data_IF_263942351696
#
_entry.id   IF_263942351696
#
_cell.length_a   1.000
_cell.length_b   1.000
_cell.length_c   1.000
_cell.angle_alpha   90.00
_cell.angle_beta   90.00
_cell.angle_gamma   90.00
#
_symmetry.space_group_name_H-M   'P 1'
#
loop_
_entity.id
_entity.type
_entity.pdbx_description
1 polymer ?
#
# COMPACT_ATOMS: atom_id res chain seq x y z
N UNK A 1 -10.25 -12.15 2.52
CA UNK A 1 -9.21 -11.55 1.14
C UNK A 1 -7.78 -11.20 1.78
N UNK A 2 -8.26 -9.95 2.34
CA UNK A 2 -7.35 -9.03 2.91
C UNK A 2 -5.97 -9.67 4.02
N UNK A 3 -6.73 -10.59 4.85
CA UNK A 3 -6.12 -11.55 6.02
C UNK A 3 -4.65 -12.24 5.27
N UNK A 4 -4.96 -12.67 3.92
CA UNK A 4 -4.06 -13.57 3.54
C UNK A 4 -2.94 -12.56 2.84
N UNK A 5 -3.55 -11.59 2.51
CA UNK A 5 -2.59 -10.59 2.24
C UNK A 5 -1.82 -10.29 3.13
N UNK A 6 -2.51 -9.54 4.00
CA UNK A 6 -1.81 -9.14 5.56
C UNK A 6 -0.91 -9.83 5.72
N UNK A 7 -1.24 -11.63 5.92
CA UNK A 7 -0.14 -12.90 5.94
C UNK A 7 1.29 -12.71 5.29
N UNK A 8 1.24 -12.67 4.28
CA UNK A 8 2.25 -12.37 3.02
C UNK A 8 3.18 -11.31 3.04
N UNK A 9 3.01 -10.08 3.82
CA UNK A 9 3.68 -9.06 4.12
C UNK A 9 4.81 -9.12 4.96
N UNK A 10 6.17 -8.67 4.42
CA UNK A 10 7.15 -9.06 5.59
C UNK A 10 6.90 -8.18 6.80
N UNK A 11 7.62 -8.81 7.62
CA UNK A 11 7.59 -7.61 9.24
C UNK A 11 8.84 -6.58 8.92
N UNK A 12 8.23 -5.43 9.96
CA UNK A 12 8.61 -4.37 9.32
C UNK A 12 8.66 -3.95 7.98
N UNK A 13 8.05 -3.93 7.05
CA UNK A 13 7.61 -3.49 6.14
C UNK A 13 6.52 -1.51 6.04
N UNK A 14 6.86 -1.21 5.04
CA UNK A 14 5.99 0.13 5.45
C UNK A 14 4.66 -0.07 4.11
N UNK A 15 3.25 -0.64 4.54
CA UNK A 15 2.81 -0.80 4.06
C UNK A 15 1.73 0.50 3.40
N UNK A 16 1.17 0.17 1.90
CA UNK A 16 0.39 0.99 1.11
C UNK A 16 -0.81 0.07 0.80
N UNK A 17 -1.50 0.80 1.30
CA UNK A 17 -2.67 -0.07 0.06
C UNK A 17 -3.71 1.41 -0.84
N UNK A 18 -4.13 1.17 -1.76
CA UNK A 18 -4.71 1.78 -3.00
C UNK A 18 -6.02 1.38 -3.19
N UNK A 19 -7.07 1.85 -2.27
CA UNK A 19 -8.43 1.59 -2.26
C UNK A 19 -9.03 2.63 -3.04
N UNK A 20 -10.39 2.31 -3.50
CA UNK A 20 -11.26 3.69 -4.31
C UNK A 20 -12.03 4.67 -3.10
N UNK A 21 -11.90 4.13 -1.81
CA UNK A 21 -12.20 5.03 -0.56
C UNK A 21 -10.85 6.11 -0.25
N UNK A 22 -9.71 5.52 -0.61
CA UNK A 22 -8.59 6.34 -0.16
C UNK A 22 -8.78 7.76 -0.83
N UNK A 23 -7.30 7.96 -0.59
CA UNK A 23 -7.23 10.23 -1.17
C UNK A 23 -6.59 9.71 -2.96
N UNK A 24 -7.06 10.30 -3.82
CA UNK A 24 -6.82 10.34 -5.02
C UNK A 24 -5.54 11.13 -5.08
N UNK A 25 -4.58 10.25 -5.76
CA UNK A 25 -3.27 10.75 -6.60
C UNK A 25 -2.83 11.31 -7.72
N UNK A 26 -2.26 12.45 -8.02
CA UNK A 26 -2.17 12.38 -9.31
C UNK A 26 -0.57 11.28 -9.83
N UNK A 27 0.02 11.01 -10.90
CA UNK A 27 1.23 9.98 -11.09
C UNK A 27 2.64 10.97 -10.32
N UNK A 28 2.28 12.22 -10.45
CA UNK A 28 3.93 13.15 -9.33
C UNK A 28 3.53 12.59 -8.00
N UNK A 29 2.73 12.77 -7.59
CA UNK A 29 2.44 12.56 -5.86
C UNK A 29 2.95 10.85 -5.68
N UNK A 30 2.02 10.09 -6.64
CA UNK A 30 2.90 8.68 -6.20
C UNK A 30 4.13 8.67 -6.48
N UNK A 31 4.80 9.28 -7.17
CA UNK A 31 6.14 9.10 -7.61
C UNK A 31 7.09 9.93 -6.48
N UNK A 32 6.40 10.64 -6.34
CA UNK A 32 7.20 11.44 -4.86
C UNK A 32 7.11 10.41 -3.67
N UNK A 33 6.09 9.71 -3.34
CA UNK A 33 5.94 8.19 -2.40
C UNK A 33 6.77 8.21 -2.13
N UNK A 34 7.11 7.03 -3.43
CA UNK A 34 7.44 6.07 -4.11
C UNK A 34 9.01 6.26 -3.86
N UNK A 35 9.79 7.82 -3.79
CA UNK A 35 11.03 8.24 -3.60
C UNK A 35 11.35 8.44 -2.03
N UNK A 36 10.45 8.81 -1.42
CA UNK A 36 10.40 8.85 0.36
C UNK A 36 10.12 7.72 0.55
N UNK A 37 9.61 6.26 0.47
CA UNK A 37 9.86 5.18 0.72
C UNK A 37 10.50 4.43 0.64
N UNK A 38 11.37 4.87 -0.48
CA UNK A 38 12.59 3.90 -0.77
C UNK A 38 13.98 4.19 -0.25
N UNK A 39 13.58 6.11 0.26
CA UNK A 39 14.49 6.50 1.29
C UNK A 39 14.73 6.15 2.28
N UNK A 40 13.43 5.57 2.81
CA UNK A 40 13.14 5.33 4.56
C UNK A 40 14.20 3.91 4.88
N UNK A 41 15.11 3.15 3.94
CA UNK A 41 15.61 1.83 4.43
C UNK A 41 14.72 0.46 4.23
N UNK A 42 13.46 0.88 4.26
CA UNK A 42 12.05 -0.37 4.95
C UNK A 42 11.75 -0.46 3.41
N UNK A 43 11.60 -2.18 3.20
CA UNK A 43 10.54 -2.83 2.32
C UNK A 43 9.26 -2.40 2.24
N UNK A 44 8.97 -1.87 0.87
CA UNK A 44 7.25 -1.41 0.69
C UNK A 44 6.80 -2.51 0.44
N UNK A 45 5.60 -2.29 0.78
CA UNK A 45 4.92 -3.40 0.37
C UNK A 45 3.18 -2.95 -0.40
N UNK A 46 3.11 -2.49 -1.75
CA UNK A 46 1.72 -1.98 -2.02
C UNK A 46 0.97 -2.86 -2.50
N UNK A 47 -0.26 -2.70 -1.70
CA UNK A 47 -1.41 -3.28 -1.89
C UNK A 47 -2.62 -2.87 -2.94
N UNK A 48 -2.79 -3.39 -3.79
CA UNK A 48 -4.30 -2.79 -5.00
C UNK A 48 -5.21 -3.83 -3.96
N UNK A 49 -6.55 -2.87 -3.64
CA UNK A 49 -7.79 -3.57 -2.99
C UNK A 49 -8.41 -4.05 -4.56
N UNK A 50 -9.02 -4.85 -4.26
CA UNK A 50 -10.26 -5.32 -5.14
C UNK A 50 -11.22 -4.57 -5.32
N UNK A 51 -12.42 -4.52 -6.14
CA UNK A 51 -13.27 -3.81 -6.39
C UNK A 51 -13.97 -4.04 -5.06
N UNK A 52 -14.25 -4.92 -4.09
CA UNK A 52 -15.19 -4.86 -2.78
C UNK A 52 -14.28 -4.10 -1.51
N UNK A 53 -13.52 -3.84 -1.60
CA UNK A 53 -12.40 -2.90 -1.22
C UNK A 53 -10.82 -3.82 -0.56
N UNK A 54 -10.32 -3.25 0.41
CA UNK A 54 -9.19 -4.86 1.50
C UNK A 54 -10.55 -4.70 2.65
N UNK A 55 -11.09 -5.56 2.38
CA UNK A 55 -11.72 -5.73 3.56
C UNK A 55 -11.66 -5.96 5.41
N UNK A 56 -12.10 -4.78 5.71
CA UNK A 56 -11.49 -4.47 7.10
C UNK A 56 -12.15 -5.25 7.80
N UNK A 57 -11.47 -6.31 8.79
CA UNK A 57 -11.75 -6.72 9.61
C UNK A 57 -11.62 -6.28 11.01
#
# INVERSE_FOLDING_TARGET
EGERILTAIPQNCHVVTLDLGGKLWSTSQLAQSLERWQGNGQHVALIVGGADGIADG
#
